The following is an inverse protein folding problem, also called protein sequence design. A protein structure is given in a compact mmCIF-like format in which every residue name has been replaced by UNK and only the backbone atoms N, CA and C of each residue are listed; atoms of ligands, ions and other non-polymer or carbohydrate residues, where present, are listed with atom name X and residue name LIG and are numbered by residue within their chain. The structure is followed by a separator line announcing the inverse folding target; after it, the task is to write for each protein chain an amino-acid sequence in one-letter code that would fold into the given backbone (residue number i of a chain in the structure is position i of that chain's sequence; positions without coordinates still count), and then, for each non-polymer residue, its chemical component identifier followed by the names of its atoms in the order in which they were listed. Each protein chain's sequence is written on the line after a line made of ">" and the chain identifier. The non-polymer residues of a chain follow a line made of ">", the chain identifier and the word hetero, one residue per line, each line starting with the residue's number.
data_IF_799110900400
#
_entry.id   IF_799110900400
#
_cell.length_a   1.000
_cell.length_b   1.000
_cell.length_c   1.000
_cell.angle_alpha   90.00
_cell.angle_beta   90.00
_cell.angle_gamma   90.00
#
_symmetry.space_group_name_H-M   'P 1'
#
loop_
_entity.id
_entity.type
_entity.pdbx_description
1 polymer ?
#
# COMPACT_ATOMS: atom_id res chain seq x y z
N UNK A 1 -25.90 6.05 -55.67
CA UNK A 1 -24.71 6.39 -55.03
C UNK A 1 -24.99 6.43 -53.38
N UNK A 2 -24.80 4.89 -53.03
CA UNK A 2 -24.61 4.69 -52.03
C UNK A 2 -23.17 3.66 -52.04
N UNK A 3 -21.49 4.49 -51.58
CA UNK A 3 -20.77 3.51 -50.95
C UNK A 3 -20.19 4.26 -49.70
N UNK A 4 -19.81 3.09 -49.55
CA UNK A 4 -19.02 2.98 -48.23
C UNK A 4 -18.74 3.62 -47.18
N UNK A 5 -18.78 3.36 -46.32
CA UNK A 5 -18.42 3.90 -44.72
C UNK A 5 -18.64 2.50 -43.44
N UNK A 6 -17.40 2.01 -44.45
CA UNK A 6 -17.46 0.60 -43.40
C UNK A 6 -16.08 0.90 -42.52
N UNK A 7 -17.24 0.96 -40.89
CA UNK A 7 -16.50 0.71 -40.01
C UNK A 7 -14.40 -0.10 -39.73
N UNK A 8 -13.75 0.40 -40.12
CA UNK A 8 -12.29 -0.26 -39.85
C UNK A 8 -12.61 -1.09 -38.19
N UNK A 9 -13.07 -2.83 -38.12
CA UNK A 9 -13.12 -3.21 -37.24
C UNK A 9 -11.78 -3.64 -37.29
N UNK A 10 -10.74 -2.69 -36.61
CA UNK A 10 -9.14 -3.39 -36.24
C UNK A 10 -8.80 -4.35 -35.61
N UNK A 11 -9.10 -5.50 -35.62
CA UNK A 11 -8.62 -6.54 -35.28
C UNK A 11 -7.49 -6.91 -34.31
N UNK A 12 -6.63 -5.64 -33.83
CA UNK A 12 -5.81 -5.48 -33.01
C UNK A 12 -5.84 -6.60 -31.64
N UNK A 13 -6.42 -7.03 -30.96
CA UNK A 13 -6.68 -7.93 -30.27
C UNK A 13 -6.28 -9.18 -30.09
N UNK A 14 -6.01 -9.98 -31.12
CA UNK A 14 -4.81 -11.59 -31.08
C UNK A 14 -3.88 -11.67 -31.03
N UNK A 15 -2.98 -10.81 -30.33
CA UNK A 15 -1.70 -11.47 -30.14
C UNK A 15 -1.04 -10.45 -29.00
N UNK A 16 -2.05 -10.32 -27.78
CA UNK A 16 -1.18 -9.88 -26.84
C UNK A 16 -1.16 -11.39 -26.13
N UNK A 17 0.14 -11.62 -25.46
CA UNK A 17 1.05 -12.66 -24.55
C UNK A 17 0.32 -13.34 -23.79
N UNK A 18 0.09 -14.45 -23.34
CA UNK A 18 -0.58 -14.42 -22.55
C UNK A 18 -0.28 -13.92 -20.99
N UNK A 19 -1.10 -12.91 -19.72
CA UNK A 19 -0.44 -12.46 -18.87
C UNK A 19 1.08 -12.71 -18.09
N UNK A 20 0.58 -14.13 -17.91
CA UNK A 20 1.98 -14.97 -17.41
C UNK A 20 2.24 -15.94 -18.17
N UNK A 21 2.56 -15.14 -19.31
CA UNK A 21 3.61 -16.12 -20.43
C UNK A 21 5.23 -16.08 -19.71
N UNK A 22 6.33 -16.57 -20.01
CA UNK A 22 7.63 -17.06 -19.88
C UNK A 22 7.61 -16.79 -18.08
N UNK A 23 6.45 -16.98 -17.45
CA UNK A 23 6.56 -17.15 -15.91
C UNK A 23 6.87 -18.52 -15.45
N UNK A 24 7.55 -18.99 -14.41
CA UNK A 24 7.57 -19.94 -13.86
C UNK A 24 6.64 -20.25 -13.33
N UNK A 25 6.05 -21.95 -12.89
CA UNK A 25 4.91 -22.41 -11.75
C UNK A 25 4.50 -21.73 -10.56
N UNK A 26 6.09 -21.26 -10.09
CA UNK A 26 5.77 -21.14 -8.86
C UNK A 26 5.85 -18.95 -8.75
N UNK A 27 5.91 -18.73 -9.84
CA UNK A 27 5.45 -17.21 -9.90
C UNK A 27 4.26 -17.43 -9.84
N UNK A 28 3.91 -17.92 -10.99
CA UNK A 28 2.46 -18.14 -11.50
C UNK A 28 1.72 -18.29 -10.36
N UNK A 29 1.73 -19.22 -9.28
CA UNK A 29 1.30 -19.70 -7.82
C UNK A 29 0.87 -18.19 -7.10
N UNK A 30 2.34 -17.75 -6.97
CA UNK A 30 2.11 -16.47 -6.56
C UNK A 30 1.16 -14.95 -6.94
N UNK A 31 1.67 -14.99 -8.38
CA UNK A 31 0.32 -14.15 -8.67
C UNK A 31 -1.35 -13.88 -8.48
N UNK A 32 -1.33 -15.49 -9.13
CA UNK A 32 -3.07 -16.46 -8.51
C UNK A 32 -2.88 -16.27 -6.96
N UNK A 33 -2.25 -16.48 -6.38
CA UNK A 33 -2.96 -16.25 -5.26
C UNK A 33 -2.93 -14.70 -4.54
N UNK A 34 -2.35 -13.96 -4.69
CA UNK A 34 -2.12 -12.34 -4.93
C UNK A 34 -3.65 -11.67 -5.67
N UNK A 35 -4.01 -11.73 -6.87
CA UNK A 35 -5.11 -11.73 -7.37
C UNK A 35 -6.09 -12.01 -6.87
N UNK A 36 -6.41 -13.25 -6.20
CA UNK A 36 -7.44 -14.09 -5.37
C UNK A 36 -7.95 -13.09 -4.11
N UNK A 37 -6.89 -12.28 -3.26
CA UNK A 37 -6.46 -11.89 -2.19
C UNK A 37 -7.08 -10.50 -2.71
N UNK A 38 -6.71 -9.80 -3.62
CA UNK A 38 -6.96 -8.49 -3.97
C UNK A 38 -8.57 -8.58 -4.61
N UNK A 39 -9.22 -9.78 -5.34
CA UNK A 39 -10.53 -9.72 -5.95
C UNK A 39 -11.69 -9.91 -4.87
N UNK A 40 -10.79 -10.96 -3.83
CA UNK A 40 -12.35 -11.01 -2.63
C UNK A 40 -11.96 -9.82 -1.85
N UNK A 41 -10.74 -9.29 -1.31
CA UNK A 41 -11.13 -7.56 -0.62
C UNK A 41 -11.77 -6.77 -1.68
N UNK A 42 -11.33 -6.40 -3.06
CA UNK A 42 -12.22 -5.14 -3.70
C UNK A 42 -13.74 -5.92 -3.67
N UNK A 43 -14.34 -6.77 -3.59
CA UNK A 43 -15.72 -7.30 -3.66
C UNK A 43 -16.33 -7.30 -2.38
N UNK A 44 -15.54 -7.24 -1.08
CA UNK A 44 -15.90 -6.99 0.04
C UNK A 44 -15.99 -5.88 0.21
N UNK A 45 -15.03 -4.79 -0.03
CA UNK A 45 -15.04 -3.38 0.31
C UNK A 45 -15.94 -2.38 -0.77
N UNK A 46 -16.19 -2.81 -2.09
CA UNK A 46 -17.56 -2.53 -2.92
C UNK A 46 -18.92 -2.94 -2.36
N UNK A 47 -19.20 -4.10 -1.44
CA UNK A 47 -20.93 -4.46 -1.19
C UNK A 47 -20.86 -3.94 -0.01
N UNK A 48 -19.65 -3.61 0.95
CA UNK A 48 -19.93 -2.72 2.20
C UNK A 48 -20.31 -1.55 1.96
N UNK A 49 -19.77 -0.74 0.55
CA UNK A 49 -19.90 0.77 0.56
C UNK A 49 -21.07 1.02 -0.42
N UNK A 50 -21.49 -0.26 -1.35
CA UNK A 50 -22.82 -0.58 -1.72
C UNK A 50 -24.38 -0.46 -0.71
N UNK A 51 -24.09 -0.89 0.16
CA UNK A 51 -24.85 -1.32 1.42
C UNK A 51 -25.30 -0.13 2.04
N UNK A 52 -23.84 0.59 2.25
CA UNK A 52 -23.89 1.76 3.24
C UNK A 52 -24.38 3.17 2.35
N UNK A 53 -24.41 2.84 1.17
CA UNK A 53 -24.88 3.85 0.12
C UNK A 53 -23.78 4.60 0.13
N UNK A 54 -22.47 4.64 0.01
CA UNK A 54 -21.19 5.21 0.34
C UNK A 54 -20.83 5.51 -1.45
N UNK A 55 -20.67 7.11 -1.38
CA UNK A 55 -20.53 7.62 -2.67
C UNK A 55 -19.37 8.41 -2.80
N UNK A 56 -18.68 8.35 -3.65
CA UNK A 56 -17.24 9.93 -3.70
C UNK A 56 -17.86 10.67 -4.82
N UNK A 57 -17.95 12.47 -3.95
CA UNK A 57 -18.96 13.57 -4.16
C UNK A 57 -17.67 13.55 -5.22
N UNK A 58 -18.81 14.94 -6.20
CA UNK A 58 -17.81 15.66 -7.36
C UNK A 58 -16.73 16.26 -6.74
N UNK A 59 -17.04 16.85 -5.35
CA UNK A 59 -15.82 18.05 -4.20
C UNK A 59 -14.75 16.79 -3.92
N UNK A 60 -15.02 15.76 -3.59
CA UNK A 60 -14.41 14.90 -3.12
C UNK A 60 -13.20 14.13 -4.51
N UNK A 61 -13.59 14.33 -5.73
CA UNK A 61 -12.76 13.98 -7.22
C UNK A 61 -12.52 14.98 -7.51
N UNK A 62 -12.91 16.65 -7.42
CA UNK A 62 -12.20 17.47 -7.46
C UNK A 62 -11.15 17.77 -6.44
N UNK A 63 -10.69 17.78 -5.49
CA UNK A 63 -9.53 18.06 -4.65
C UNK A 63 -8.70 16.52 -4.67
N UNK A 64 -8.96 15.48 -4.76
CA UNK A 64 -8.05 14.72 -5.52
C UNK A 64 -7.25 14.98 -6.75
N UNK A 65 -8.08 15.76 -7.52
CA UNK A 65 -7.48 15.94 -8.80
C UNK A 65 -6.38 17.35 -8.43
N UNK A 66 -6.41 18.08 -7.84
CA UNK A 66 -6.01 19.13 -7.33
C UNK A 66 -4.66 18.73 -6.32
N UNK A 67 -4.77 17.37 -5.50
CA UNK A 67 -3.67 16.82 -4.49
C UNK A 67 -2.80 16.05 -5.59
N UNK A 68 -3.36 15.47 -6.73
CA UNK A 68 -2.49 14.94 -7.76
C UNK A 68 -1.68 16.01 -7.88
N UNK A 69 -1.90 16.73 -8.82
CA UNK A 69 -0.93 18.49 -9.34
C UNK A 69 -0.78 18.63 -8.56
N UNK A 70 -0.77 18.49 -7.23
CA UNK A 70 0.52 18.96 -6.41
C UNK A 70 1.90 18.43 -6.53
N UNK A 71 1.68 16.87 -6.89
CA UNK A 71 2.62 15.79 -6.57
C UNK A 71 3.44 16.38 -7.97
N UNK A 72 3.00 16.79 -8.84
CA UNK A 72 3.88 17.51 -9.61
C UNK A 72 4.82 18.90 -10.12
N UNK A 73 5.36 19.43 -9.50
CA UNK A 73 5.52 21.11 -9.18
C UNK A 73 5.92 21.42 -10.30
N UNK A 74 6.04 22.54 -11.07
CA UNK A 74 5.80 22.90 -12.16
C UNK A 74 5.56 22.85 -13.51
N UNK A 75 4.34 21.87 -13.08
CA UNK A 75 3.29 21.63 -14.36
C UNK A 75 2.33 20.91 -13.55
N UNK A 76 1.55 21.67 -12.73
CA UNK A 76 0.30 21.62 -11.81
C UNK A 76 -0.98 21.54 -12.91
N UNK A 77 -0.63 22.96 -13.85
CA UNK A 77 -1.33 23.20 -14.83
C UNK A 77 -1.90 22.47 -15.87
N UNK A 78 -0.42 21.75 -16.05
CA UNK A 78 -0.86 20.68 -17.24
C UNK A 78 -1.83 19.80 -16.81
N UNK A 79 -1.60 19.05 -15.59
CA UNK A 79 -2.16 18.14 -14.57
C UNK A 79 -3.55 18.30 -14.91
N UNK A 80 -3.82 19.40 -14.18
CA UNK A 80 -5.13 20.12 -14.36
C UNK A 80 -5.95 19.95 -15.56
N UNK A 81 -5.54 20.96 -16.62
CA UNK A 81 -5.93 20.20 -18.04
C UNK A 81 -6.22 19.01 -18.39
N UNK A 82 -5.26 18.00 -18.04
CA UNK A 82 -5.09 17.22 -19.03
C UNK A 82 -6.94 16.09 -17.83
N UNK A 83 -6.83 16.05 -16.60
CA UNK A 83 -7.83 15.79 -16.15
C UNK A 83 -9.93 16.32 -16.69
N UNK A 84 -9.46 17.62 -16.84
CA UNK A 84 -10.31 18.87 -17.31
C UNK A 84 -10.91 18.05 -18.28
N UNK A 85 -9.84 17.83 -19.64
CA UNK A 85 -10.09 17.23 -20.87
C UNK A 85 -10.17 15.76 -21.06
N UNK A 86 -9.74 14.73 -19.91
CA UNK A 86 -10.13 13.73 -19.79
C UNK A 86 -10.73 13.24 -18.89
N UNK A 87 -12.35 13.02 -18.60
CA UNK A 87 -12.99 12.85 -17.50
C UNK A 87 -12.95 11.22 -17.09
N UNK A 88 -12.48 10.51 -18.44
CA UNK A 88 -11.83 8.92 -17.70
C UNK A 88 -10.97 9.04 -17.20
N UNK A 89 -10.10 9.93 -17.24
CA UNK A 89 -8.82 9.76 -16.51
C UNK A 89 -9.10 10.01 -14.82
N UNK A 90 -9.91 11.07 -15.01
CA UNK A 90 -10.21 11.21 -13.51
C UNK A 90 -11.20 10.13 -12.62
N UNK A 91 -11.92 9.51 -13.66
CA UNK A 91 -12.52 7.96 -13.18
C UNK A 91 -11.44 7.31 -12.77
N UNK A 92 -9.85 7.70 -12.78
CA UNK A 92 -9.15 6.41 -12.23
C UNK A 92 -8.66 7.04 -10.71
N UNK A 93 -9.22 8.67 -10.22
CA UNK A 93 -8.85 8.66 -9.33
C UNK A 93 -10.27 8.09 -7.87
N UNK A 94 -11.44 8.00 -8.24
CA UNK A 94 -12.42 7.70 -7.68
C UNK A 94 -12.61 6.37 -6.96
N UNK A 95 -11.31 5.07 -7.50
CA UNK A 95 -11.26 3.89 -7.07
C UNK A 95 -10.74 4.07 -5.62
N UNK A 96 -9.57 4.78 -5.56
CA UNK A 96 -8.71 4.44 -4.36
C UNK A 96 -9.06 5.23 -3.07
N UNK A 97 -9.88 6.68 -3.48
CA UNK A 97 -10.96 7.49 -2.65
C UNK A 97 -11.97 6.72 -1.98
N UNK A 98 -12.83 5.94 -3.10
CA UNK A 98 -13.80 5.23 -2.55
C UNK A 98 -13.10 4.12 -1.37
N UNK A 99 -12.47 3.44 -1.88
CA UNK A 99 -11.73 2.55 -1.27
C UNK A 99 -11.58 3.16 0.65
N UNK A 100 -10.72 4.35 0.25
CA UNK A 100 -10.41 4.85 1.49
C UNK A 100 -11.43 5.20 2.59
N UNK A 101 -12.38 5.69 1.99
CA UNK A 101 -13.86 6.12 2.26
C UNK A 101 -14.49 4.79 3.23
N UNK A 102 -15.00 3.78 2.36
CA UNK A 102 -15.11 2.44 3.13
C UNK A 102 -14.33 2.35 4.25
N UNK A 103 -13.19 2.41 4.15
CA UNK A 103 -12.39 1.94 5.18
C UNK A 103 -12.26 3.04 6.23
N UNK A 104 -12.55 4.70 6.45
CA UNK A 104 -12.98 4.89 7.32
C UNK A 104 -14.23 4.83 8.08
N UNK A 105 -15.28 4.41 7.21
CA UNK A 105 -16.34 3.83 7.85
C UNK A 105 -16.41 2.80 8.60
N UNK A 106 -15.64 1.62 8.04
CA UNK A 106 -15.45 1.01 9.25
C UNK A 106 -14.70 1.27 10.73
N UNK A 107 -13.70 2.07 10.24
CA UNK A 107 -13.00 2.30 11.36
C UNK A 107 -14.19 2.86 12.31
N UNK A 108 -15.21 3.76 12.11
CA UNK A 108 -16.06 4.52 13.26
C UNK A 108 -16.80 3.68 13.39
N UNK A 109 -17.14 2.49 13.23
CA UNK A 109 -17.64 0.98 13.60
C UNK A 109 -16.83 0.19 14.22
N UNK A 110 -15.64 0.02 14.22
CA UNK A 110 -14.61 -0.69 15.11
C UNK A 110 -14.59 -0.18 15.60
N UNK A 111 -14.29 -1.11 17.03
CA UNK A 111 -13.23 -1.18 18.48
C UNK A 111 -12.08 -1.06 17.95
N UNK A 112 -11.30 0.53 18.86
CA UNK A 112 -10.26 0.63 17.77
C UNK A 112 -9.32 0.78 19.58
N UNK A 113 -8.15 -0.36 19.93
CA UNK A 113 -7.59 -0.31 20.65
C UNK A 113 -6.06 0.33 21.28
N UNK A 114 -5.85 1.24 21.78
CA UNK A 114 -4.27 1.46 21.51
C UNK A 114 -3.17 0.99 22.19
N UNK A 115 -2.61 0.22 21.78
CA UNK A 115 -1.26 -0.37 22.05
C UNK A 115 -0.02 0.46 22.47
N UNK A 116 0.62 0.54 23.62
CA UNK A 116 2.23 0.95 23.78
C UNK A 116 2.84 -0.08 23.13
N UNK A 117 3.97 0.43 22.18
CA UNK A 117 5.02 -0.71 21.91
C UNK A 117 6.05 -0.10 22.11
N UNK A 118 7.05 -0.89 21.77
CA UNK A 118 8.54 -0.38 21.63
C UNK A 118 8.78 -0.53 20.22
N UNK A 119 10.30 0.29 19.85
CA UNK A 119 10.21 0.69 18.50
C UNK A 119 10.43 -1.22 17.69
N UNK A 120 11.32 -1.53 18.89
CA UNK A 120 11.92 -2.96 18.41
C UNK A 120 10.58 -3.75 18.10
N UNK A 121 9.43 -3.48 18.86
CA UNK A 121 8.57 -4.77 18.61
C UNK A 121 7.90 -4.18 17.09
N UNK A 122 7.52 -2.89 17.08
CA UNK A 122 6.89 -2.57 15.91
C UNK A 122 7.77 -2.99 14.74
N UNK A 123 8.89 -3.69 14.89
CA UNK A 123 9.81 -4.25 13.27
C UNK A 123 9.45 -5.96 13.57
N UNK A 124 9.08 -6.13 14.68
CA UNK A 124 9.30 -7.67 14.72
C UNK A 124 7.88 -8.10 14.22
N UNK A 125 6.72 -7.37 14.49
CA UNK A 125 5.53 -7.60 14.43
C UNK A 125 5.36 -7.61 12.33
N UNK A 126 6.27 -6.78 11.90
CA UNK A 126 6.19 -7.08 10.43
C UNK A 126 6.65 -8.12 9.81
N UNK A 127 7.69 -8.08 10.59
CA UNK A 127 8.72 -9.54 10.08
C UNK A 127 7.66 -10.47 10.31
N UNK A 128 6.82 -10.96 11.17
CA UNK A 128 6.02 -11.90 11.55
C UNK A 128 4.89 -12.34 10.84
N UNK A 129 4.22 -10.93 10.16
CA UNK A 129 2.88 -10.87 9.46
C UNK A 129 3.60 -10.93 7.80
N UNK A 130 4.91 -10.87 7.70
CA UNK A 130 5.32 -11.18 6.46
C UNK A 130 5.65 -12.58 6.28
N UNK A 131 6.32 -12.96 7.56
CA UNK A 131 6.45 -14.94 7.67
C UNK A 131 5.03 -15.77 7.55
N UNK A 132 3.59 -15.08 7.77
CA UNK A 132 2.39 -15.74 7.47
C UNK A 132 2.15 -16.19 6.43
N UNK A 133 2.80 -15.89 5.29
CA UNK A 133 2.81 -16.38 4.16
C UNK A 133 2.82 -17.75 4.11
N UNK A 134 2.17 -18.96 3.22
CA UNK A 134 2.23 -20.32 3.63
C UNK A 134 3.51 -20.70 3.12
N UNK A 135 4.58 -21.12 4.02
CA UNK A 135 5.79 -21.57 3.62
C UNK A 135 5.92 -23.22 3.48
N UNK A 136 5.61 -23.86 2.40
CA UNK A 136 5.83 -25.15 2.90
C UNK A 136 7.48 -25.73 2.62
N UNK A 137 7.99 -26.07 3.25
CA UNK A 137 8.85 -27.07 3.68
C UNK A 137 9.90 -27.77 2.05
N UNK A 138 10.97 -27.36 2.53
CA UNK A 138 12.06 -28.30 2.39
C UNK A 138 13.40 -27.92 3.43
N UNK A 139 13.80 -28.79 3.98
CA UNK A 139 14.91 -28.96 4.37
C UNK A 139 15.97 -29.60 3.96
N UNK A 140 17.07 -29.70 3.91
CA UNK A 140 18.32 -30.44 3.79
C UNK A 140 19.35 -29.72 4.45
N UNK A 141 19.64 -29.95 5.36
CA UNK A 141 20.93 -30.65 6.37
C UNK A 141 22.29 -30.36 6.19
N UNK A 142 23.20 -29.20 6.53
CA UNK A 142 24.45 -30.23 7.08
C UNK A 142 24.81 -29.50 8.33
N UNK A 143 25.45 -29.94 9.15
CA UNK A 143 25.96 -28.79 10.46
C UNK A 143 27.27 -29.28 10.35
N UNK A 144 28.43 -28.31 10.70
CA UNK A 144 29.29 -28.32 11.40
C UNK A 144 30.20 -26.64 11.42
N UNK A 145 30.70 -26.38 12.64
CA UNK A 145 31.33 -26.78 13.64
C UNK A 145 31.57 -25.75 14.86
N UNK A 146 31.64 -26.65 16.45
CA UNK A 146 31.77 -25.71 17.88
C UNK A 146 32.93 -24.19 17.53
N UNK A 147 32.22 -23.92 18.43
CA UNK A 147 32.55 -23.22 20.21
C UNK A 147 34.13 -22.00 19.97
N UNK A 148 33.62 -21.02 20.75
CA UNK A 148 34.08 -20.84 22.32
C UNK A 148 34.51 -19.71 22.31
N UNK A 149 34.07 -19.68 24.04
CA UNK A 149 34.72 -19.11 24.96
C UNK A 149 34.08 -17.28 25.32
N UNK A 150 32.58 -16.98 26.59
CA UNK A 150 33.01 -15.99 27.48
C UNK A 150 34.23 -16.11 28.67
N UNK A 151 34.32 -15.57 29.48
CA UNK A 151 33.43 -14.28 29.88
C UNK A 151 34.23 -13.18 30.68
N UNK A 152 33.23 -12.06 31.08
CA UNK A 152 33.33 -11.47 32.24
C UNK A 152 34.76 -10.21 32.76
N UNK A 153 34.64 -9.20 33.08
CA UNK A 153 33.50 -8.53 34.39
C UNK A 153 33.87 -6.96 34.64
N UNK A 154 32.97 -5.94 34.87
CA UNK A 154 33.00 -4.99 35.79
C UNK A 154 33.90 -3.83 35.93
N UNK A 155 33.52 -2.46 36.07
CA UNK A 155 32.45 -2.19 37.21
C UNK A 155 32.67 -0.38 36.87
N UNK A 156 31.42 0.14 37.07
CA UNK A 156 31.06 1.49 37.77
C UNK A 156 31.86 2.45 38.60
N UNK A 157 30.85 3.86 38.09
CA UNK A 157 30.73 4.79 38.70
C UNK A 157 31.01 5.68 39.44
N UNK A 158 30.88 7.05 39.31
CA UNK A 158 30.55 8.14 40.07
C UNK A 158 30.51 9.47 39.35
N UNK A 159 28.97 9.88 39.65
CA UNK A 159 28.86 10.99 40.31
C UNK A 159 29.21 12.60 40.56
N UNK A 160 28.42 13.64 40.19
CA UNK A 160 28.52 15.02 41.19
C UNK A 160 28.88 15.69 39.79
N UNK A 161 28.99 17.13 39.35
CA UNK A 161 27.97 18.21 40.39
C UNK A 161 27.16 19.01 40.01
N UNK A 162 26.42 19.56 40.81
CA UNK A 162 25.41 20.19 40.31
C UNK A 162 26.19 22.16 40.39
N UNK A 163 25.97 23.06 39.77
CA UNK A 163 25.49 24.86 40.32
C UNK A 163 24.79 25.17 39.65
N UNK A 164 23.59 25.86 40.25
CA UNK A 164 22.60 26.81 39.98
C UNK A 164 23.33 28.00 39.78
N UNK A 165 23.09 29.26 38.95
CA UNK A 165 23.13 30.29 39.24
C UNK A 165 22.23 30.80 37.78
N UNK A 166 21.24 31.52 37.54
CA UNK A 166 20.69 32.92 38.12
C UNK A 166 21.56 33.71 37.11
N UNK A 167 20.63 34.71 36.36
CA UNK A 167 20.31 35.90 35.73
C UNK A 167 20.18 36.33 34.35
N UNK A 168 18.56 36.95 34.23
CA UNK A 168 18.01 37.84 34.00
C UNK A 168 18.94 39.22 33.37
N UNK A 169 17.82 39.40 32.03
CA UNK A 169 17.64 41.04 31.49
C UNK A 169 17.67 39.87 30.38
N UNK A 170 16.55 40.65 29.39
CA UNK A 170 16.16 42.08 29.52
C UNK A 170 14.35 42.15 28.29
#
# INVERSE_FOLDING_TARGET
>A
DAAQNEPAEGDDQADMPAADEGMSDDDKAEADSLARRRVRLGMVLTDIGRTNNLQVTEEERNRAIFTEAQRYPGQEKDVLDYFQQNPQAAQQLVGPLFEDKVIDFILEMAKVEDNLITVEELYRVEDEAAKAKPAKKAAKKSAKKAAAKKPAAKKAASKKAATKKAAKKS
#
